data_IF_243295688381
#
_entry.id   IF_243295688381
#
_cell.length_a   1.000
_cell.length_b   1.000
_cell.length_c   1.000
_cell.angle_alpha   90.00
_cell.angle_beta   90.00
_cell.angle_gamma   90.00
#
_symmetry.space_group_name_H-M   'P 1'
#
loop_
_entity.id
_entity.type
_entity.pdbx_description
1 polymer ?
2 non-polymer ?
3 non-polymer ?
4 water ?
#
# COMPACT_ATOMS: atom_id res chain seq x y z
N UNK A 2 13.46 -19.56 30.13
CA UNK A 2 12.95 -18.92 28.87
C UNK A 2 11.43 -18.67 28.93
N UNK A 3 10.98 -17.68 28.17
CA UNK A 3 9.56 -17.36 28.07
C UNK A 3 9.21 -16.66 26.76
N UNK A 4 7.95 -16.84 26.42
CA UNK A 4 7.42 -16.30 25.18
C UNK A 4 7.13 -14.82 25.36
N UNK A 5 7.88 -13.99 24.63
CA UNK A 5 7.72 -12.54 24.70
C UNK A 5 6.72 -12.03 23.66
N UNK A 6 6.62 -12.74 22.55
CA UNK A 6 5.64 -12.42 21.52
C UNK A 6 5.32 -13.69 20.78
N UNK A 7 4.09 -13.78 20.28
CA UNK A 7 3.70 -14.91 19.45
C UNK A 7 2.48 -14.54 18.63
N UNK A 8 2.49 -14.94 17.37
CA UNK A 8 1.28 -14.90 16.56
C UNK A 8 1.38 -15.99 15.53
N UNK A 9 0.23 -16.46 15.06
CA UNK A 9 0.25 -17.58 14.13
C UNK A 9 -1.07 -17.56 13.35
N UNK A 10 -1.06 -18.16 12.17
CA UNK A 10 -2.28 -18.24 11.40
C UNK A 10 -2.02 -18.70 9.99
N UNK A 11 -2.83 -18.21 9.05
CA UNK A 11 -2.73 -18.66 7.67
C UNK A 11 -2.39 -17.49 6.78
N UNK A 12 -1.37 -17.69 5.95
CA UNK A 12 -0.92 -16.70 4.96
C UNK A 12 -1.23 -17.20 3.55
N UNK A 13 -1.23 -16.27 2.60
CA UNK A 13 -1.35 -16.58 1.18
C UNK A 13 -2.65 -17.31 0.85
N UNK A 14 -3.74 -16.85 1.46
CA UNK A 14 -5.06 -17.41 1.17
C UNK A 14 -5.66 -16.61 0.02
N UNK A 15 -5.68 -17.23 -1.14
CA UNK A 15 -6.25 -16.59 -2.33
C UNK A 15 -7.77 -16.70 -2.28
N UNK A 16 -8.45 -15.60 -2.54
CA UNK A 16 -9.90 -15.53 -2.45
C UNK A 16 -10.45 -14.76 -3.65
N UNK A 17 -11.43 -15.37 -4.33
CA UNK A 17 -12.21 -14.68 -5.36
C UNK A 17 -13.65 -14.64 -4.91
N UNK A 18 -14.32 -13.54 -5.21
CA UNK A 18 -15.76 -13.45 -5.03
C UNK A 18 -16.39 -12.78 -6.24
N UNK A 19 -17.55 -13.30 -6.64
CA UNK A 19 -18.34 -12.71 -7.73
C UNK A 19 -19.66 -12.21 -7.16
N UNK A 20 -20.09 -11.07 -7.65
CA UNK A 20 -21.43 -10.56 -7.47
C UNK A 20 -22.14 -10.59 -8.82
N UNK A 21 -23.34 -11.17 -8.85
CA UNK A 21 -24.15 -11.25 -10.06
C UNK A 21 -25.46 -10.50 -9.87
N UNK A 22 -25.68 -9.48 -10.70
CA UNK A 22 -26.96 -8.81 -10.75
C UNK A 22 -27.82 -9.58 -11.74
N UNK A 23 -28.83 -10.27 -11.22
CA UNK A 23 -29.67 -11.15 -12.05
C UNK A 23 -30.62 -10.36 -12.94
N UNK A 24 -30.95 -9.15 -12.52
CA UNK A 24 -31.79 -8.22 -13.30
C UNK A 24 -31.07 -7.71 -14.54
N UNK A 25 -29.85 -7.21 -14.35
CA UNK A 25 -29.10 -6.54 -15.43
C UNK A 25 -28.13 -7.48 -16.15
N UNK A 26 -27.75 -8.57 -15.49
CA UNK A 26 -26.78 -9.50 -16.04
C UNK A 26 -25.33 -9.10 -15.73
N UNK A 27 -25.14 -7.95 -15.09
CA UNK A 27 -23.79 -7.44 -14.85
C UNK A 27 -23.19 -8.19 -13.67
N UNK A 28 -21.98 -8.71 -13.91
CA UNK A 28 -21.22 -9.42 -12.87
C UNK A 28 -20.02 -8.59 -12.49
N UNK A 29 -19.61 -8.69 -11.22
CA UNK A 29 -18.49 -7.90 -10.73
C UNK A 29 -17.63 -8.85 -9.92
N UNK A 30 -16.32 -8.81 -10.15
CA UNK A 30 -15.42 -9.75 -9.48
C UNK A 30 -14.43 -9.04 -8.56
N UNK A 31 -14.04 -9.76 -7.52
CA UNK A 31 -13.09 -9.29 -6.52
C UNK A 31 -12.10 -10.42 -6.30
N UNK A 32 -10.81 -10.08 -6.26
CA UNK A 32 -9.81 -11.10 -5.94
C UNK A 32 -8.77 -10.49 -5.01
N UNK A 33 -8.41 -11.29 -4.01
CA UNK A 33 -7.62 -10.85 -2.95
C UNK A 33 -6.61 -12.01 -2.54
N UNK A 34 -5.54 -11.67 -1.81
CA UNK A 34 -4.77 -12.62 -1.03
C UNK A 34 -4.80 -12.16 0.40
N UNK A 35 -5.13 -13.08 1.31
CA UNK A 35 -5.41 -12.75 2.71
C UNK A 35 -4.44 -13.47 3.63
N UNK A 36 -4.01 -12.77 4.67
CA UNK A 36 -3.28 -13.35 5.78
C UNK A 36 -3.98 -12.98 7.07
N UNK A 37 -4.22 -13.96 7.94
CA UNK A 37 -4.73 -13.70 9.28
C UNK A 37 -3.81 -14.36 10.28
N UNK A 38 -3.27 -13.55 11.20
CA UNK A 38 -2.45 -14.05 12.31
C UNK A 38 -3.10 -13.65 13.62
N UNK A 39 -3.22 -14.61 14.53
CA UNK A 39 -3.87 -14.41 15.82
C UNK A 39 -2.85 -14.34 16.95
N UNK A 40 -3.20 -13.56 17.98
CA UNK A 40 -2.50 -13.53 19.25
C UNK A 40 -3.46 -13.80 20.38
N UNK A 41 -2.94 -14.31 21.49
CA UNK A 41 -3.74 -14.40 22.70
C UNK A 41 -3.06 -15.30 23.71
N UNK A 42 -3.88 -16.01 24.46
CA UNK A 42 -3.37 -16.89 25.50
C UNK A 42 -2.99 -18.22 24.87
N UNK A 43 -1.93 -18.17 24.06
CA UNK A 43 -1.51 -19.30 23.24
C UNK A 43 -0.10 -19.79 23.58
N UNK A 44 0.55 -19.18 24.56
CA UNK A 44 1.94 -19.49 24.85
C UNK A 44 2.15 -20.98 25.13
N UNK A 45 1.17 -21.66 25.74
CA UNK A 45 1.37 -23.06 26.09
C UNK A 45 1.41 -23.99 24.88
N UNK A 46 0.93 -23.55 23.72
CA UNK A 46 1.15 -24.33 22.50
C UNK A 46 2.63 -24.39 22.16
N UNK A 47 3.36 -23.33 22.48
CA UNK A 47 4.81 -23.27 22.27
C UNK A 47 5.58 -23.97 23.38
N UNK A 48 5.18 -23.75 24.63
CA UNK A 48 5.99 -24.19 25.76
C UNK A 48 5.67 -25.60 26.27
N UNK A 49 4.44 -26.08 26.06
CA UNK A 49 3.93 -27.28 26.75
C UNK A 49 3.27 -28.26 25.77
N UNK A 50 3.43 -28.04 24.46
CA UNK A 50 2.75 -28.87 23.46
C UNK A 50 1.24 -28.95 23.69
N UNK A 51 0.67 -27.84 24.13
CA UNK A 51 -0.74 -27.74 24.45
C UNK A 51 -1.49 -27.20 23.23
N UNK A 52 -1.95 -28.09 22.36
CA UNK A 52 -2.63 -27.65 21.16
C UNK A 52 -4.07 -27.22 21.40
N UNK A 53 -4.61 -27.39 22.61
CA UNK A 53 -5.99 -27.02 22.89
C UNK A 53 -6.28 -25.55 22.66
N UNK A 54 -5.22 -24.73 22.77
CA UNK A 54 -5.35 -23.30 22.60
C UNK A 54 -5.21 -22.86 21.15
N UNK A 55 -4.93 -23.80 20.24
CA UNK A 55 -4.72 -23.50 18.82
C UNK A 55 -6.03 -23.64 18.06
N UNK A 56 -6.51 -22.53 17.51
CA UNK A 56 -7.46 -22.53 16.40
C UNK A 56 -6.64 -22.88 15.16
N UNK A 57 -6.87 -24.04 14.59
CA UNK A 57 -5.98 -24.52 13.53
C UNK A 57 -5.91 -23.50 12.40
N UNK A 58 -4.73 -23.37 11.82
CA UNK A 58 -4.60 -22.47 10.66
C UNK A 58 -5.56 -22.87 9.53
N UNK A 59 -5.79 -24.18 9.38
CA UNK A 59 -6.78 -24.64 8.41
C UNK A 59 -8.17 -24.11 8.71
N UNK A 60 -8.52 -24.05 9.98
CA UNK A 60 -9.80 -23.47 10.41
C UNK A 60 -9.87 -21.97 10.16
N UNK A 61 -8.75 -21.28 10.35
CA UNK A 61 -8.64 -19.87 10.00
C UNK A 61 -8.91 -19.67 8.51
N UNK A 62 -8.30 -20.52 7.68
CA UNK A 62 -8.58 -20.52 6.24
C UNK A 62 -10.08 -20.71 5.96
N UNK A 63 -10.68 -21.74 6.55
CA UNK A 63 -12.12 -21.97 6.35
C UNK A 63 -12.92 -20.71 6.71
N UNK A 64 -12.52 -20.08 7.81
CA UNK A 64 -13.23 -18.90 8.32
C UNK A 64 -13.13 -17.71 7.37
N UNK A 65 -11.97 -17.57 6.71
CA UNK A 65 -11.81 -16.52 5.69
C UNK A 65 -12.85 -16.71 4.58
N UNK A 66 -12.96 -17.93 4.06
CA UNK A 66 -13.92 -18.19 2.99
C UNK A 66 -15.37 -18.03 3.45
N UNK A 67 -15.69 -18.51 4.66
CA UNK A 67 -17.05 -18.36 5.20
C UNK A 67 -17.39 -16.89 5.38
N UNK A 68 -16.44 -16.12 5.89
CA UNK A 68 -16.67 -14.69 6.11
C UNK A 68 -16.89 -13.98 4.78
N UNK A 69 -16.13 -14.36 3.75
CA UNK A 69 -16.32 -13.80 2.42
C UNK A 69 -17.69 -14.18 1.82
N UNK A 70 -18.19 -15.38 2.15
CA UNK A 70 -19.49 -15.80 1.68
C UNK A 70 -20.62 -14.99 2.34
N UNK A 71 -20.42 -14.63 3.61
CA UNK A 71 -21.50 -14.05 4.42
C UNK A 71 -21.47 -12.53 4.51
N UNK A 72 -20.48 -11.89 3.87
CA UNK A 72 -20.25 -10.45 3.99
C UNK A 72 -19.71 -9.87 2.71
N UNK A 73 -19.84 -8.54 2.54
CA UNK A 73 -19.13 -7.93 1.43
C UNK A 73 -17.63 -8.03 1.63
N UNK A 74 -16.91 -8.17 0.54
CA UNK A 74 -15.46 -8.17 0.59
C UNK A 74 -14.84 -6.82 0.28
N UNK A 75 -15.72 -5.84 0.03
CA UNK A 75 -15.31 -4.49 -0.29
C UNK A 75 -16.06 -3.50 0.63
N UNK A 76 -15.44 -2.37 0.98
CA UNK A 76 -14.02 -2.09 0.82
C UNK A 76 -13.20 -3.04 1.70
N UNK A 77 -11.93 -3.27 1.35
CA UNK A 77 -11.13 -4.24 2.09
C UNK A 77 -10.96 -3.86 3.56
N UNK A 78 -10.98 -2.55 3.86
CA UNK A 78 -10.93 -2.09 5.24
C UNK A 78 -12.08 -2.66 6.07
N UNK A 79 -13.27 -2.73 5.47
CA UNK A 79 -14.44 -3.28 6.15
C UNK A 79 -14.31 -4.80 6.28
N UNK A 80 -14.00 -5.48 5.17
CA UNK A 80 -13.88 -6.92 5.22
C UNK A 80 -12.85 -7.36 6.26
N UNK A 81 -11.69 -6.71 6.27
CA UNK A 81 -10.67 -7.05 7.26
C UNK A 81 -11.11 -6.83 8.70
N UNK A 82 -11.88 -5.75 8.91
CA UNK A 82 -12.42 -5.44 10.23
C UNK A 82 -13.45 -6.48 10.69
N UNK A 83 -14.31 -6.92 9.77
CA UNK A 83 -15.28 -7.97 10.08
C UNK A 83 -14.56 -9.26 10.43
N UNK A 84 -13.60 -9.61 9.60
CA UNK A 84 -12.85 -10.85 9.78
C UNK A 84 -12.07 -10.85 11.09
N UNK A 85 -11.37 -9.76 11.39
CA UNK A 85 -10.59 -9.70 12.62
C UNK A 85 -11.45 -9.71 13.87
N UNK A 86 -12.57 -8.99 13.81
CA UNK A 86 -13.51 -8.91 14.92
C UNK A 86 -14.06 -10.31 15.22
N UNK A 87 -14.33 -11.09 14.17
CA UNK A 87 -14.85 -12.44 14.36
C UNK A 87 -13.95 -13.24 15.32
N UNK A 88 -12.65 -13.20 15.11
CA UNK A 88 -11.77 -14.06 15.90
C UNK A 88 -11.70 -13.65 17.37
N UNK A 89 -11.68 -12.36 17.66
CA UNK A 89 -11.64 -11.93 19.05
C UNK A 89 -12.98 -12.08 19.75
N UNK A 90 -14.08 -12.04 19.01
CA UNK A 90 -15.41 -12.30 19.60
C UNK A 90 -15.69 -13.80 19.77
N UNK A 91 -15.30 -14.61 18.79
CA UNK A 91 -15.62 -16.04 18.83
C UNK A 91 -14.83 -16.80 19.89
N UNK A 92 -13.56 -16.42 20.08
CA UNK A 92 -12.64 -17.16 20.93
C UNK A 92 -12.24 -16.30 22.11
N UNK A 93 -12.68 -16.69 23.30
CA UNK A 93 -12.41 -15.92 24.50
C UNK A 93 -10.92 -15.65 24.69
N UNK A 94 -10.10 -16.65 24.39
CA UNK A 94 -8.66 -16.58 24.66
C UNK A 94 -7.82 -15.93 23.57
N UNK A 95 -8.45 -15.55 22.45
CA UNK A 95 -7.78 -14.82 21.38
C UNK A 95 -8.05 -13.34 21.59
N UNK A 96 -6.99 -12.55 21.64
CA UNK A 96 -7.10 -11.14 22.03
C UNK A 96 -6.63 -10.18 20.95
N UNK A 97 -6.07 -10.69 19.84
CA UNK A 97 -5.78 -9.84 18.70
C UNK A 97 -5.85 -10.64 17.43
N UNK A 98 -6.30 -9.98 16.36
CA UNK A 98 -6.30 -10.55 15.03
C UNK A 98 -5.71 -9.54 14.08
N UNK A 99 -4.72 -10.01 13.32
CA UNK A 99 -3.95 -9.18 12.39
C UNK A 99 -4.28 -9.65 10.99
N UNK A 100 -4.97 -8.80 10.25
CA UNK A 100 -5.51 -9.17 8.96
C UNK A 100 -4.83 -8.31 7.89
N UNK A 101 -4.10 -8.96 6.98
CA UNK A 101 -3.50 -8.27 5.84
C UNK A 101 -4.20 -8.73 4.59
N UNK A 102 -4.58 -7.78 3.74
CA UNK A 102 -5.26 -8.09 2.49
C UNK A 102 -4.57 -7.35 1.36
N UNK A 103 -4.23 -8.10 0.31
CA UNK A 103 -3.77 -7.55 -0.96
C UNK A 103 -4.91 -7.73 -1.95
N UNK A 104 -5.37 -6.63 -2.56
CA UNK A 104 -6.43 -6.68 -3.56
C UNK A 104 -5.81 -6.58 -4.93
N UNK A 105 -6.18 -7.52 -5.79
CA UNK A 105 -5.70 -7.62 -7.16
C UNK A 105 -6.68 -6.96 -8.11
N UNK A 106 -6.15 -6.34 -9.15
CA UNK A 106 -7.01 -5.61 -10.09
C UNK A 106 -7.69 -6.51 -11.10
N UNK A 107 -9.01 -6.40 -11.16
CA UNK A 107 -9.80 -6.94 -12.26
C UNK A 107 -10.70 -5.83 -12.77
N UNK A 108 -10.23 -5.15 -13.81
CA UNK A 108 -10.92 -3.99 -14.34
C UNK A 108 -11.82 -4.45 -15.50
N UNK A 109 -13.06 -4.01 -15.49
CA UNK A 109 -14.03 -4.43 -16.51
C UNK A 109 -13.51 -4.05 -17.90
N UNK A 110 -13.57 -5.00 -18.84
CA UNK A 110 -13.23 -4.73 -20.23
C UNK A 110 -14.27 -3.84 -20.91
N UNK A 111 -13.78 -2.92 -21.74
CA UNK A 111 -14.62 -2.25 -22.71
C UNK A 111 -14.43 -2.95 -24.05
N UNK A 112 -15.54 -3.38 -24.64
CA UNK A 112 -15.50 -4.06 -25.93
C UNK A 112 -16.34 -3.23 -26.88
N UNK A 113 -15.75 -2.82 -28.01
CA UNK A 113 -16.42 -1.92 -28.96
C UNK A 113 -17.03 -0.72 -28.24
N UNK A 114 -16.28 -0.18 -27.27
CA UNK A 114 -16.66 1.04 -26.57
C UNK A 114 -17.75 0.90 -25.51
N UNK A 115 -18.11 -0.33 -25.17
CA UNK A 115 -19.16 -0.60 -24.19
C UNK A 115 -18.61 -1.52 -23.09
N UNK A 116 -18.93 -1.22 -21.82
CA UNK A 116 -18.42 -2.07 -20.74
C UNK A 116 -19.03 -3.46 -20.79
N UNK A 117 -18.19 -4.48 -20.73
CA UNK A 117 -18.66 -5.83 -20.85
C UNK A 117 -19.22 -6.35 -19.52
N UNK A 118 -20.34 -7.10 -19.55
CA UNK A 118 -20.94 -7.47 -18.28
C UNK A 118 -20.18 -8.49 -17.43
N UNK A 119 -19.23 -9.23 -18.01
CA UNK A 119 -18.58 -10.29 -17.23
C UNK A 119 -17.17 -10.67 -17.65
N UNK A 120 -16.45 -9.70 -18.21
CA UNK A 120 -15.09 -9.93 -18.68
C UNK A 120 -14.19 -8.81 -18.16
N UNK A 121 -12.99 -9.19 -17.70
CA UNK A 121 -12.11 -8.34 -16.91
C UNK A 121 -10.67 -8.51 -17.34
N UNK A 122 -9.89 -7.46 -17.12
CA UNK A 122 -8.47 -7.44 -17.44
C UNK A 122 -7.69 -7.03 -16.20
N UNK A 123 -6.56 -7.70 -16.00
CA UNK A 123 -5.59 -7.28 -15.00
C UNK A 123 -4.82 -6.10 -15.62
N UNK A 124 -5.33 -4.89 -15.42
CA UNK A 124 -4.85 -3.71 -16.17
C UNK A 124 -3.56 -3.15 -15.57
N UNK A 125 -3.15 -3.68 -14.42
CA UNK A 125 -1.92 -3.27 -13.71
C UNK A 125 -1.61 -4.29 -12.60
N UNK A 126 -0.33 -4.56 -12.26
CA UNK A 126 -0.04 -5.31 -11.00
C UNK A 126 -0.06 -4.40 -9.77
N UNK A 127 -0.40 -3.13 -9.94
CA UNK A 127 -0.70 -2.26 -8.79
C UNK A 127 -1.70 -2.94 -7.87
N UNK A 128 -1.45 -2.83 -6.58
CA UNK A 128 -2.31 -3.41 -5.56
C UNK A 128 -2.94 -2.30 -4.70
N UNK A 129 -4.09 -2.62 -4.12
CA UNK A 129 -4.66 -1.88 -3.03
C UNK A 129 -4.66 -2.81 -1.82
N UNK A 130 -4.11 -2.35 -0.71
CA UNK A 130 -3.89 -3.21 0.45
C UNK A 130 -4.51 -2.63 1.69
N UNK A 131 -4.73 -3.51 2.67
CA UNK A 131 -5.00 -3.06 4.02
C UNK A 131 -4.25 -3.92 5.02
N UNK A 132 -3.96 -3.30 6.15
CA UNK A 132 -3.49 -3.96 7.34
C UNK A 132 -4.43 -3.58 8.47
N UNK A 133 -5.21 -4.54 8.97
CA UNK A 133 -6.24 -4.27 9.98
C UNK A 133 -5.87 -5.05 11.23
N UNK A 134 -5.54 -4.31 12.29
CA UNK A 134 -5.17 -4.91 13.56
C UNK A 134 -6.31 -4.72 14.53
N UNK A 135 -7.00 -5.81 14.85
CA UNK A 135 -8.13 -5.80 15.77
C UNK A 135 -7.60 -6.29 17.12
N UNK A 136 -7.58 -5.40 18.10
CA UNK A 136 -6.96 -5.70 19.39
C UNK A 136 -7.98 -5.52 20.49
N UNK A 137 -8.31 -6.61 21.19
CA UNK A 137 -9.37 -6.59 22.17
C UNK A 137 -9.07 -5.54 23.22
N UNK A 138 -10.06 -4.69 23.47
CA UNK A 138 -9.92 -3.58 24.40
C UNK A 138 -9.26 -2.33 23.84
N UNK A 139 -8.76 -2.39 22.59
CA UNK A 139 -8.03 -1.27 21.97
C UNK A 139 -8.52 -0.98 20.54
N UNK A 140 -9.65 -1.53 20.16
CA UNK A 140 -10.29 -1.16 18.91
C UNK A 140 -9.62 -1.75 17.68
N UNK A 141 -9.69 -0.99 16.60
CA UNK A 141 -9.29 -1.45 15.28
C UNK A 141 -8.41 -0.39 14.65
N UNK A 142 -7.17 -0.79 14.37
CA UNK A 142 -6.20 0.09 13.74
C UNK A 142 -6.00 -0.35 12.29
N UNK A 143 -6.25 0.59 11.39
CA UNK A 143 -6.24 0.31 9.97
C UNK A 143 -5.19 1.16 9.25
N UNK A 144 -4.32 0.48 8.50
CA UNK A 144 -3.45 1.13 7.52
C UNK A 144 -3.89 0.70 6.13
N UNK A 145 -4.16 1.67 5.28
CA UNK A 145 -4.57 1.44 3.90
C UNK A 145 -3.42 1.82 2.99
N UNK A 146 -3.25 1.14 1.87
CA UNK A 146 -2.19 1.52 0.97
C UNK A 146 -2.47 1.21 -0.49
N UNK A 147 -1.72 1.88 -1.34
CA UNK A 147 -1.56 1.45 -2.73
C UNK A 147 -0.08 1.16 -2.92
N UNK A 148 0.22 0.15 -3.74
CA UNK A 148 1.58 -0.25 -3.96
C UNK A 148 1.75 -0.76 -5.38
N UNK A 149 2.99 -0.77 -5.85
CA UNK A 149 3.27 -1.28 -7.20
C UNK A 149 2.71 -0.40 -8.31
N UNK A 150 2.55 0.89 -8.02
CA UNK A 150 2.14 1.87 -9.03
C UNK A 150 3.40 2.44 -9.65
N UNK A 151 3.73 1.96 -10.85
CA UNK A 151 5.02 2.24 -11.45
C UNK A 151 4.85 3.33 -12.49
N UNK A 152 5.65 4.38 -12.35
CA UNK A 152 5.51 5.59 -13.14
C UNK A 152 6.88 6.09 -13.58
N UNK A 153 6.90 6.90 -14.64
CA UNK A 153 8.10 7.54 -15.13
C UNK A 153 7.74 8.89 -15.72
N UNK A 154 8.59 9.87 -15.45
CA UNK A 154 8.54 11.13 -16.20
C UNK A 154 9.88 11.39 -16.82
N UNK A 155 9.86 11.93 -18.04
CA UNK A 155 11.03 12.01 -18.88
C UNK A 155 11.80 13.32 -18.74
N UNK A 156 11.23 14.27 -18.02
CA UNK A 156 11.85 15.57 -17.76
C UNK A 156 11.13 16.17 -16.54
N UNK A 157 11.46 17.41 -16.19
CA UNK A 157 10.88 18.06 -15.01
C UNK A 157 11.14 17.26 -13.73
N UNK A 158 12.36 16.73 -13.67
CA UNK A 158 12.96 16.28 -12.44
C UNK A 158 14.38 16.82 -12.42
N UNK A 159 14.81 17.26 -11.24
CA UNK A 159 16.12 17.86 -11.05
C UNK A 159 16.74 17.29 -9.79
N UNK A 160 18.06 17.40 -9.68
CA UNK A 160 18.70 17.09 -8.42
C UNK A 160 20.05 17.78 -8.34
N UNK A 161 20.06 18.90 -7.64
CA UNK A 161 21.26 19.70 -7.44
C UNK A 161 21.23 20.32 -6.05
N UNK A 162 22.37 20.83 -5.62
CA UNK A 162 22.49 21.48 -4.32
C UNK A 162 22.64 20.51 -3.16
N UNK A 163 22.92 19.25 -3.45
CA UNK A 163 23.17 18.26 -2.40
C UNK A 163 24.59 18.39 -1.87
N UNK A 164 24.82 17.81 -0.70
CA UNK A 164 26.10 17.89 -0.03
C UNK A 164 27.20 17.28 -0.92
N UNK A 165 28.34 17.97 -0.99
CA UNK A 165 29.47 17.53 -1.78
C UNK A 165 30.70 17.45 -0.89
N UNK A 166 31.29 16.26 -0.80
CA UNK A 166 32.53 16.10 -0.08
C UNK A 166 33.38 15.04 -0.78
N UNK A 167 34.37 14.50 -0.07
CA UNK A 167 35.32 13.57 -0.67
C UNK A 167 34.71 12.20 -1.05
N UNK A 168 33.45 11.97 -0.67
CA UNK A 168 32.74 10.74 -1.07
C UNK A 168 31.83 10.95 -2.29
N UNK A 169 31.78 12.17 -2.81
CA UNK A 169 30.80 12.57 -3.81
C UNK A 169 31.39 12.56 -5.21
N UNK A 170 30.76 11.81 -6.10
CA UNK A 170 31.05 11.86 -7.53
C UNK A 170 29.86 12.31 -8.38
N UNK A 171 28.64 12.27 -7.82
CA UNK A 171 27.46 12.52 -8.61
C UNK A 171 27.44 13.96 -9.13
N UNK A 172 27.20 14.10 -10.43
CA UNK A 172 27.06 15.40 -11.08
C UNK A 172 25.69 15.97 -10.74
N UNK A 173 25.64 17.27 -10.44
CA UNK A 173 24.36 17.97 -10.35
C UNK A 173 23.64 17.91 -11.69
N UNK A 174 22.32 17.85 -11.66
CA UNK A 174 21.54 17.90 -12.88
C UNK A 174 20.29 18.75 -12.72
N UNK A 175 19.95 19.43 -13.81
CA UNK A 175 18.77 20.26 -13.89
C UNK A 175 17.72 19.62 -14.81
N UNK A 176 17.97 18.40 -15.30
CA UNK A 176 17.01 17.72 -16.17
C UNK A 176 17.36 16.24 -16.21
N UNK A 177 16.56 15.44 -15.51
CA UNK A 177 16.76 14.00 -15.48
C UNK A 177 15.42 13.29 -15.58
N UNK A 178 15.51 11.98 -15.81
CA UNK A 178 14.38 11.07 -15.69
C UNK A 178 14.10 10.79 -14.22
N UNK A 179 12.83 10.69 -13.87
CA UNK A 179 12.43 10.15 -12.57
C UNK A 179 11.42 9.03 -12.76
N UNK A 180 11.75 7.88 -12.20
CA UNK A 180 10.88 6.71 -12.23
C UNK A 180 10.85 6.07 -10.86
N UNK A 181 9.68 5.60 -10.44
CA UNK A 181 9.52 4.96 -9.14
C UNK A 181 8.37 3.97 -9.17
N UNK A 182 8.31 3.17 -8.10
CA UNK A 182 7.20 2.30 -7.79
C UNK A 182 6.58 2.87 -6.50
N UNK A 183 5.37 3.38 -6.58
CA UNK A 183 4.79 4.11 -5.45
C UNK A 183 4.21 3.11 -4.45
N UNK A 184 4.67 3.22 -3.21
CA UNK A 184 4.07 2.58 -2.05
C UNK A 184 3.65 3.72 -1.12
N UNK A 185 2.33 3.92 -0.99
CA UNK A 185 1.76 5.01 -0.21
C UNK A 185 0.78 4.41 0.80
N UNK A 186 0.92 4.79 2.07
CA UNK A 186 0.11 4.26 3.16
C UNK A 186 -0.53 5.38 3.95
N UNK A 187 -1.83 5.29 4.18
CA UNK A 187 -2.53 6.23 5.06
C UNK A 187 -3.04 5.48 6.28
N UNK A 188 -2.72 6.04 7.45
CA UNK A 188 -3.06 5.43 8.72
C UNK A 188 -4.28 6.16 9.29
N UNK A 189 -5.35 5.41 9.52
CA UNK A 189 -6.61 5.94 10.03
C UNK A 189 -6.53 6.19 11.52
N UNK A 190 -7.29 7.18 11.98
CA UNK A 190 -7.64 7.28 13.39
C UNK A 190 -8.06 5.91 13.91
N UNK A 191 -7.66 5.56 15.13
CA UNK A 191 -8.16 4.37 15.79
C UNK A 191 -9.68 4.35 15.79
N UNK A 192 -10.24 3.21 15.43
CA UNK A 192 -11.68 2.98 15.51
C UNK A 192 -11.99 2.14 16.73
N UNK A 193 -13.11 2.42 17.39
CA UNK A 193 -13.39 1.77 18.67
C UNK A 193 -13.85 0.32 18.51
N UNK A 194 -14.27 -0.02 17.29
CA UNK A 194 -14.81 -1.33 17.00
C UNK A 194 -15.43 -1.34 15.62
N UNK A 195 -16.14 -2.42 15.31
CA UNK A 195 -16.66 -2.61 13.98
C UNK A 195 -17.75 -1.58 13.64
N UNK A 196 -18.55 -1.16 14.62
CA UNK A 196 -19.58 -0.18 14.33
C UNK A 196 -18.96 1.11 13.81
N UNK A 197 -17.88 1.58 14.42
CA UNK A 197 -17.26 2.82 13.98
C UNK A 197 -16.68 2.67 12.58
N UNK A 198 -16.07 1.51 12.29
CA UNK A 198 -15.58 1.27 10.95
C UNK A 198 -16.72 1.36 9.93
N UNK A 199 -17.83 0.69 10.22
CA UNK A 199 -19.00 0.72 9.35
C UNK A 199 -19.48 2.14 9.11
N UNK A 200 -19.44 2.97 10.16
CA UNK A 200 -19.92 4.35 10.05
C UNK A 200 -19.12 5.18 9.06
N UNK A 201 -17.91 4.74 8.72
CA UNK A 201 -17.04 5.51 7.81
C UNK A 201 -16.82 4.82 6.46
N UNK A 202 -17.62 3.79 6.16
CA UNK A 202 -17.35 2.96 5.00
C UNK A 202 -17.12 3.72 3.68
N UNK A 203 -17.96 4.72 3.35
CA UNK A 203 -17.71 5.41 2.07
C UNK A 203 -16.34 6.09 1.99
N UNK A 204 -15.79 6.48 3.14
CA UNK A 204 -14.50 7.16 3.16
C UNK A 204 -13.34 6.29 2.68
N UNK A 205 -13.49 4.97 2.76
CA UNK A 205 -12.37 4.10 2.39
C UNK A 205 -12.06 4.17 0.88
N UNK A 206 -13.04 3.86 0.05
CA UNK A 206 -12.84 3.98 -1.41
C UNK A 206 -12.50 5.43 -1.79
N UNK A 207 -13.13 6.40 -1.15
CA UNK A 207 -12.91 7.79 -1.52
C UNK A 207 -11.48 8.24 -1.25
N UNK A 208 -10.94 7.79 -0.13
CA UNK A 208 -9.60 8.19 0.29
C UNK A 208 -8.54 7.47 -0.53
N UNK A 209 -8.78 6.20 -0.86
CA UNK A 209 -7.91 5.49 -1.82
C UNK A 209 -7.88 6.25 -3.16
N UNK A 210 -9.05 6.64 -3.66
CA UNK A 210 -9.11 7.38 -4.92
C UNK A 210 -8.35 8.71 -4.84
N UNK A 211 -8.54 9.43 -3.74
CA UNK A 211 -7.82 10.67 -3.51
C UNK A 211 -6.31 10.46 -3.48
N UNK A 212 -5.87 9.46 -2.74
CA UNK A 212 -4.45 9.18 -2.63
C UNK A 212 -3.85 8.89 -4.01
N UNK A 213 -4.55 8.11 -4.81
CA UNK A 213 -4.06 7.72 -6.14
C UNK A 213 -4.01 8.94 -7.05
N UNK A 214 -5.10 9.74 -7.03
CA UNK A 214 -5.21 10.96 -7.86
C UNK A 214 -4.12 11.96 -7.51
N UNK A 215 -3.95 12.21 -6.22
CA UNK A 215 -2.93 13.15 -5.76
C UNK A 215 -1.54 12.67 -6.15
N UNK A 216 -1.29 11.37 -5.96
CA UNK A 216 0.01 10.80 -6.33
C UNK A 216 0.31 11.07 -7.80
N UNK A 217 -0.63 10.72 -8.67
CA UNK A 217 -0.38 10.83 -10.10
C UNK A 217 -0.25 12.29 -10.55
N UNK A 218 -1.16 13.15 -10.09
CA UNK A 218 -1.13 14.54 -10.53
C UNK A 218 0.12 15.24 -9.99
N UNK A 219 0.48 14.98 -8.74
CA UNK A 219 1.67 15.65 -8.19
C UNK A 219 2.94 15.16 -8.89
N UNK A 220 3.04 13.86 -9.12
CA UNK A 220 4.17 13.30 -9.86
C UNK A 220 4.29 13.99 -11.22
N UNK A 221 3.18 14.06 -11.93
CA UNK A 221 3.18 14.58 -13.29
C UNK A 221 3.49 16.07 -13.35
N UNK A 222 3.01 16.82 -12.36
CA UNK A 222 3.04 18.28 -12.46
C UNK A 222 4.17 18.93 -11.66
N UNK A 223 4.73 18.23 -10.66
CA UNK A 223 5.77 18.86 -9.85
C UNK A 223 7.09 18.89 -10.63
N UNK A 224 7.66 20.07 -10.82
CA UNK A 224 9.01 20.16 -11.37
C UNK A 224 9.94 19.86 -10.21
N UNK A 225 10.32 18.59 -10.10
CA UNK A 225 10.75 18.02 -8.84
C UNK A 225 12.17 18.41 -8.46
N UNK A 226 12.32 18.91 -7.25
CA UNK A 226 13.62 19.26 -6.69
C UNK A 226 14.37 18.04 -6.16
N UNK A 227 13.62 16.99 -5.86
CA UNK A 227 14.13 15.75 -5.29
C UNK A 227 12.92 14.84 -5.09
N UNK A 228 13.17 13.56 -4.91
CA UNK A 228 12.11 12.64 -4.52
C UNK A 228 11.48 13.08 -3.18
N UNK A 229 12.35 13.47 -2.26
CA UNK A 229 11.94 13.97 -0.93
C UNK A 229 10.90 15.07 -1.05
N UNK A 230 11.20 16.09 -1.85
CA UNK A 230 10.33 17.25 -1.93
C UNK A 230 9.01 16.92 -2.58
N UNK A 231 9.06 16.08 -3.60
CA UNK A 231 7.83 15.70 -4.32
C UNK A 231 6.90 14.85 -3.45
N UNK A 232 7.48 13.86 -2.76
CA UNK A 232 6.65 12.95 -1.96
C UNK A 232 6.00 13.71 -0.79
N UNK A 233 6.70 14.71 -0.25
CA UNK A 233 6.14 15.49 0.85
C UNK A 233 4.89 16.22 0.38
N UNK A 234 4.95 16.78 -0.84
CA UNK A 234 3.77 17.47 -1.38
C UNK A 234 2.57 16.53 -1.53
N UNK A 235 2.81 15.31 -1.97
CA UNK A 235 1.75 14.32 -2.07
C UNK A 235 1.09 14.08 -0.72
N UNK A 236 1.93 13.82 0.28
CA UNK A 236 1.43 13.47 1.60
C UNK A 236 0.63 14.61 2.22
N UNK A 237 1.14 15.84 2.12
CA UNK A 237 0.44 16.96 2.73
C UNK A 237 -0.94 17.17 2.08
N UNK A 238 -1.04 16.98 0.77
CA UNK A 238 -2.32 17.10 0.08
C UNK A 238 -3.32 16.05 0.51
N UNK A 239 -2.87 14.81 0.67
CA UNK A 239 -3.76 13.76 1.11
C UNK A 239 -4.28 14.02 2.53
N UNK A 240 -3.40 14.42 3.43
CA UNK A 240 -3.82 14.80 4.79
C UNK A 240 -4.85 15.91 4.80
N UNK A 241 -4.67 16.88 3.92
CA UNK A 241 -5.61 18.01 3.83
C UNK A 241 -7.00 17.60 3.38
N UNK A 242 -7.10 16.45 2.72
CA UNK A 242 -8.35 16.04 2.09
C UNK A 242 -9.09 14.95 2.86
N UNK A 243 -8.52 14.45 3.96
CA UNK A 243 -9.22 13.49 4.80
C UNK A 243 -8.83 13.62 6.26
N UNK A 244 -9.71 14.21 7.05
CA UNK A 244 -9.33 14.50 8.43
C UNK A 244 -9.26 13.26 9.31
N UNK A 245 -9.84 12.14 8.86
CA UNK A 245 -9.80 10.90 9.64
C UNK A 245 -8.52 10.07 9.47
N UNK A 246 -7.65 10.53 8.56
CA UNK A 246 -6.24 10.07 8.45
C UNK A 246 -5.38 10.81 9.46
N UNK A 247 -4.47 10.09 10.12
CA UNK A 247 -3.50 10.72 11.01
C UNK A 247 -2.15 10.94 10.34
N UNK A 248 -1.71 9.95 9.55
CA UNK A 248 -0.43 10.10 8.85
C UNK A 248 -0.52 9.52 7.44
N UNK A 249 0.38 9.99 6.59
CA UNK A 249 0.61 9.43 5.28
C UNK A 249 2.09 9.12 5.14
N UNK A 250 2.38 7.89 4.71
CA UNK A 250 3.75 7.46 4.55
C UNK A 250 3.99 7.12 3.08
N UNK A 251 5.13 7.53 2.55
CA UNK A 251 5.56 7.11 1.22
C UNK A 251 6.89 6.38 1.35
N UNK A 252 7.05 5.35 0.54
CA UNK A 252 8.32 4.69 0.35
C UNK A 252 8.53 4.58 -1.15
N UNK A 253 9.56 5.27 -1.65
CA UNK A 253 9.78 5.44 -3.09
C UNK A 253 11.21 5.09 -3.49
N UNK A 254 11.38 4.08 -4.34
CA UNK A 254 12.69 3.90 -4.94
C UNK A 254 12.96 4.94 -6.01
N UNK A 255 14.21 5.34 -6.15
CA UNK A 255 14.64 6.13 -7.29
C UNK A 255 15.26 5.14 -8.27
N UNK A 256 14.49 4.78 -9.29
CA UNK A 256 14.89 3.75 -10.24
C UNK A 256 15.67 4.43 -11.36
N UNK A 257 17.00 4.36 -11.26
CA UNK A 257 17.86 5.25 -12.02
C UNK A 257 17.89 4.87 -13.50
N UNK A 258 17.91 5.90 -14.34
CA UNK A 258 18.14 5.79 -15.78
C UNK A 258 19.39 6.59 -16.09
N UNK A 259 20.47 5.90 -16.49
CA UNK A 259 21.76 6.54 -16.67
C UNK A 259 21.92 7.00 -18.12
N UNK A 260 22.48 8.19 -18.27
CA UNK A 260 22.95 8.59 -19.59
C UNK A 260 24.05 7.65 -20.09
N UNK A 261 24.17 7.58 -21.42
CA UNK A 261 25.19 6.76 -22.07
C UNK A 261 26.02 7.66 -22.98
N UNK A 262 27.27 7.88 -22.59
CA UNK A 262 28.21 8.64 -23.41
C UNK A 262 28.62 7.78 -24.58
N UNK A 263 28.29 8.25 -25.79
CA UNK A 263 28.65 7.55 -27.01
C UNK A 263 29.67 8.33 -27.84
N UNK A 264 30.29 9.35 -27.25
CA UNK A 264 31.17 10.25 -28.01
C UNK A 264 32.45 9.56 -28.50
N UNK A 265 32.80 8.43 -27.87
CA UNK A 265 33.88 7.57 -28.33
C UNK A 265 33.61 6.91 -29.70
N UNK A 266 32.34 6.87 -30.09
CA UNK A 266 31.93 6.28 -31.36
C UNK A 266 31.46 7.36 -32.33
N UNK A 267 32.32 7.68 -33.30
CA UNK A 267 31.99 8.62 -34.38
C UNK A 267 31.48 9.99 -33.84
N UNK A 268 31.95 10.38 -32.66
CA UNK A 268 31.54 11.64 -32.03
C UNK A 268 30.05 11.77 -31.73
N UNK A 269 29.35 10.64 -31.58
CA UNK A 269 27.91 10.66 -31.33
C UNK A 269 27.64 11.40 -30.03
N UNK A 270 26.65 12.29 -30.08
CA UNK A 270 26.30 13.13 -28.94
C UNK A 270 24.99 12.62 -28.34
N UNK A 271 25.10 12.07 -27.14
CA UNK A 271 23.98 11.43 -26.45
C UNK A 271 23.96 11.78 -24.96
N UNK A 272 24.54 12.92 -24.61
CA UNK A 272 24.48 13.40 -23.23
C UNK A 272 23.89 14.79 -23.18
N UNK A 273 23.48 15.20 -21.99
CA UNK A 273 22.89 16.52 -21.78
C UNK A 273 21.70 16.75 -22.70
N UNK A 274 21.70 17.88 -23.39
CA UNK A 274 20.56 18.22 -24.24
C UNK A 274 20.36 17.22 -25.38
N UNK A 275 21.40 16.46 -25.71
CA UNK A 275 21.30 15.48 -26.79
C UNK A 275 21.04 14.07 -26.33
N UNK A 276 20.79 13.90 -25.03
CA UNK A 276 20.53 12.56 -24.47
C UNK A 276 19.18 12.01 -24.95
N UNK A 277 19.25 10.91 -25.70
CA UNK A 277 18.06 10.23 -26.17
C UNK A 277 17.98 8.79 -25.68
N UNK A 278 19.12 8.10 -25.68
CA UNK A 278 19.17 6.68 -25.31
C UNK A 278 19.80 6.56 -23.95
N UNK A 279 19.12 5.85 -23.04
CA UNK A 279 19.54 5.72 -21.65
C UNK A 279 19.60 4.24 -21.28
N UNK A 280 20.38 3.95 -20.25
CA UNK A 280 20.47 2.61 -19.67
C UNK A 280 19.70 2.57 -18.35
N UNK A 281 18.50 1.95 -18.34
CA UNK A 281 17.80 1.71 -17.08
C UNK A 281 18.66 0.82 -16.18
N UNK A 282 18.80 1.20 -14.91
CA UNK A 282 19.60 0.45 -13.95
C UNK A 282 18.70 -0.38 -13.04
N UNK A 283 18.91 -1.69 -13.03
CA UNK A 283 18.11 -2.55 -12.16
C UNK A 283 18.47 -2.38 -10.69
N UNK A 284 19.75 -2.19 -10.41
CA UNK A 284 20.22 -1.96 -9.05
C UNK A 284 21.58 -1.28 -9.18
N UNK A 285 22.05 -0.59 -8.13
CA UNK A 285 21.28 -0.26 -6.93
C UNK A 285 20.21 0.79 -7.21
N UNK A 286 19.46 1.16 -6.18
CA UNK A 286 18.45 2.20 -6.30
C UNK A 286 18.41 3.05 -5.06
N UNK A 287 18.17 4.34 -5.24
CA UNK A 287 17.82 5.16 -4.11
C UNK A 287 16.55 4.64 -3.48
N UNK A 288 16.42 4.86 -2.19
CA UNK A 288 15.20 4.52 -1.48
C UNK A 288 14.91 5.63 -0.50
N UNK A 289 13.75 6.26 -0.67
CA UNK A 289 13.42 7.51 0.02
C UNK A 289 12.10 7.27 0.76
N UNK A 290 12.09 7.59 2.06
CA UNK A 290 10.91 7.34 2.91
C UNK A 290 10.57 8.58 3.73
N UNK A 291 9.27 8.77 3.96
CA UNK A 291 8.86 9.69 5.01
C UNK A 291 7.45 9.43 5.42
N UNK A 292 7.19 9.79 6.67
CA UNK A 292 5.87 9.75 7.28
C UNK A 292 5.52 11.16 7.67
N UNK A 293 4.39 11.64 7.16
CA UNK A 293 3.95 13.01 7.37
C UNK A 293 2.68 12.98 8.19
N UNK A 294 2.62 13.85 9.19
CA UNK A 294 1.42 14.01 10.01
C UNK A 294 1.10 15.49 10.08
N UNK A 295 0.20 15.87 10.99
CA UNK A 295 -0.15 17.27 11.10
C UNK A 295 0.65 17.90 12.22
N UNK A 296 1.00 19.17 12.01
CA UNK A 296 1.94 19.89 12.88
C UNK A 296 1.23 20.26 14.17
N UNK A 297 1.98 20.22 15.28
CA UNK A 297 1.53 20.80 16.55
C UNK A 297 2.48 21.88 17.08
N UNK A 298 3.47 22.28 16.26
CA UNK A 298 4.37 23.37 16.64
C UNK A 298 3.66 24.72 16.53
N UNK A 299 3.76 25.52 17.59
CA UNK A 299 3.16 26.86 17.65
C UNK A 299 4.20 28.00 17.67
N UNK A 300 5.46 27.65 17.98
CA UNK A 300 6.60 28.56 17.84
C UNK A 300 7.73 27.91 17.02
N UNK A 301 8.62 28.75 16.48
CA UNK A 301 9.77 28.29 15.69
C UNK A 301 9.35 27.39 14.52
N UNK A 302 8.47 27.91 13.67
CA UNK A 302 7.70 27.08 12.74
C UNK A 302 8.54 26.73 11.49
X LIG B 1 12.95 27.19 -11.46
X LIG B 1 13.90 26.02 -11.71
X LIG B 1 13.17 24.94 -12.30
X LIG B 1 14.47 25.57 -10.37
X LIG B 1 14.96 26.45 -12.72
X LIG B 1 15.77 25.27 -13.22
X LIG B 1 16.72 25.62 -14.24
X LIG B 1 16.51 24.74 -12.02
X LIG C 1 17.12 12.21 -3.83
X LIG C 1 16.89 12.29 -5.20
X LIG C 1 18.27 11.76 -3.22
X LIG C 1 17.85 11.90 -6.07
X LIG C 1 15.82 12.76 -5.58
X LIG C 1 18.97 11.44 -5.56
X LIG C 1 19.28 11.34 -4.17
X LIG C 1 20.07 10.93 -6.20
X LIG C 1 18.36 11.73 -1.99
X LIG C 1 20.51 10.84 -3.97
X LIG C 1 20.99 10.57 -5.22
X LIG C 1 22.06 10.02 -5.51
#
# INVERSE_FOLDING_TARGET
MSAVKAARYGKDNVRVYKVHKDEKTGVQTVYEMTVCVLLEGEIETSYTKADNSVIVATDSIKNTIYITAKQNPVTPPELFGSILGTHFIEKYNHIHAAHVNIVCHRWTRMDIDGKPHPHSFIRDSEEKRNVQVDVVEGKGIDIKSSLSGLTVLKSTNSQFWGFLRDEYTTLKETWDRILSTDVDATWQWKNFSGLQEVRSHVPKFDATWATAREVTLKTFAEDNSASVQATMYKMAEQILARQQLIETVEYSLPNKHYFEIDLSWHKGLQNTGKNAEVFAPQSDPNGLIKCTVGRSSLKSKL
MPD C1 C2 O2 CM C3 C4 O4 C5
URC N1 C2 C6 N3 O11 C4 C5 N9 O13 N7 C8 O24
#
